data_IF_177137398672
#
_entry.id   IF_177137398672
#
_cell.length_a   1.000
_cell.length_b   1.000
_cell.length_c   1.000
_cell.angle_alpha   90.00
_cell.angle_beta   90.00
_cell.angle_gamma   90.00
#
_symmetry.space_group_name_H-M   'P 1'
#
loop_
_entity.id
_entity.type
_entity.pdbx_description
1 polymer ?
#
# COMPACT_ATOMS: atom_id res chain seq x y z
N UNK A 1 -7.32 -11.90 -12.41
CA UNK A 1 -6.13 -11.45 -12.32
C UNK A 1 -5.55 -11.16 -11.37
N UNK A 2 -5.02 -11.36 -10.68
CA UNK A 2 -4.83 -11.25 -9.13
C UNK A 2 -4.50 -9.90 -8.54
N UNK A 3 -5.27 -8.56 -8.63
CA UNK A 3 -5.40 -7.68 -8.45
C UNK A 3 -4.37 -6.99 -7.22
N UNK A 4 -4.37 -7.86 -6.42
CA UNK A 4 -2.97 -7.27 -4.85
C UNK A 4 -2.03 -7.84 -5.73
N UNK A 5 -1.73 -8.38 -6.48
CA UNK A 5 -0.36 -8.62 -7.34
C UNK A 5 0.27 -7.61 -8.34
N UNK A 6 -1.00 -6.81 -8.84
CA UNK A 6 -0.62 -5.78 -9.52
C UNK A 6 -0.49 -4.82 -8.76
N UNK A 7 -1.14 -4.20 -7.40
CA UNK A 7 -0.54 -3.51 -7.00
C UNK A 7 0.48 -3.43 -6.07
N UNK A 8 0.96 -4.76 -5.71
CA UNK A 8 2.19 -4.74 -5.19
C UNK A 8 3.39 -4.34 -6.11
N UNK A 9 3.15 -4.81 -7.55
CA UNK A 9 4.15 -4.66 -8.14
C UNK A 9 4.55 -3.26 -9.03
N UNK A 10 3.63 -2.61 -8.60
CA UNK A 10 3.53 -0.99 -8.50
C UNK A 10 4.24 -0.49 -7.41
N UNK A 11 4.10 -0.98 -6.26
CA UNK A 11 4.81 -0.57 -5.15
C UNK A 11 6.34 -0.59 -5.35
N UNK A 12 6.46 -2.19 -6.26
CA UNK A 12 8.21 -2.12 -6.18
C UNK A 12 8.15 -1.61 -7.46
N UNK A 13 8.13 -1.12 -7.88
CA UNK A 13 8.34 -0.18 -9.31
C UNK A 13 8.43 1.25 -8.47
N UNK A 14 7.98 1.83 -7.66
CA UNK A 14 7.97 3.07 -6.95
C UNK A 14 9.07 2.93 -6.68
N UNK A 15 9.40 1.91 -5.46
CA UNK A 15 11.02 1.86 -4.36
C UNK A 15 11.98 1.75 -5.45
N UNK A 16 11.96 1.42 -7.00
CA UNK A 16 12.91 1.67 -7.62
C UNK A 16 13.35 2.94 -8.34
N UNK A 17 12.27 3.73 -7.93
CA UNK A 17 11.72 4.70 -8.77
C UNK A 17 12.58 5.99 -7.56
N UNK A 18 12.06 5.76 -6.10
CA UNK A 18 11.74 6.73 -5.18
C UNK A 18 13.38 7.10 -4.47
N UNK A 19 13.68 8.13 -3.65
CA UNK A 19 14.68 8.19 -2.67
C UNK A 19 14.48 7.14 -1.95
N UNK A 20 15.60 6.49 -1.60
CA UNK A 20 15.90 5.97 -0.51
C UNK A 20 15.23 6.00 0.99
N UNK A 21 15.02 7.05 1.38
CA UNK A 21 14.05 7.23 2.64
C UNK A 21 12.83 7.08 2.41
N UNK A 22 12.23 6.90 1.18
CA UNK A 22 10.78 5.92 1.17
C UNK A 22 10.75 4.85 1.53
N UNK A 23 11.80 3.74 1.27
CA UNK A 23 12.21 1.96 1.23
C UNK A 23 11.10 1.88 2.36
N UNK A 24 11.51 2.01 3.64
CA UNK A 24 10.50 2.13 4.79
C UNK A 24 8.71 2.08 4.35
N UNK A 25 8.66 3.07 4.02
CA UNK A 25 7.04 3.20 3.57
C UNK A 25 6.86 2.61 2.99
N UNK A 26 7.31 2.03 1.51
CA UNK A 26 6.51 1.37 0.98
C UNK A 26 7.14 -0.16 1.13
N UNK A 27 8.03 -0.40 2.25
CA UNK A 27 7.85 -1.84 2.79
C UNK A 27 6.97 -1.85 3.69
N UNK A 28 6.76 -0.95 4.26
CA UNK A 28 5.09 -1.26 5.24
C UNK A 28 4.01 -1.13 4.60
N UNK A 29 3.44 0.06 3.03
CA UNK A 29 2.64 -0.34 2.49
C UNK A 29 2.66 -1.90 1.73
N UNK A 30 3.62 -1.87 1.36
CA UNK A 30 3.35 -3.75 0.45
C UNK A 30 3.01 -4.64 1.84
N UNK A 31 3.15 -4.65 3.04
CA UNK A 31 3.11 -5.17 4.48
C UNK A 31 1.22 -5.38 4.15
N UNK A 32 1.06 -4.11 4.29
CA UNK A 32 -0.08 -3.50 4.32
C UNK A 32 -1.11 -4.27 3.51
N UNK A 33 -0.87 -4.08 2.03
CA UNK A 33 -1.59 -4.26 1.69
C UNK A 33 -1.71 -6.08 0.87
N UNK A 34 -0.82 -6.89 1.60
CA UNK A 34 -0.74 -8.34 1.91
C UNK A 34 -1.59 -8.56 2.84
N UNK A 35 -2.27 -7.93 3.83
CA UNK A 35 -2.77 -7.74 4.77
C UNK A 35 -4.39 -8.11 4.83
N UNK A 36 -4.79 -6.52 3.93
CA UNK A 36 -5.69 -6.16 3.28
C UNK A 36 -6.75 -7.26 2.41
N UNK A 37 -7.92 -7.84 2.66
CA UNK A 37 -8.60 -8.77 2.08
C UNK A 37 -8.90 -7.84 0.36
N UNK A 38 -8.90 -9.35 -0.29
CA UNK A 38 -8.53 -8.95 -1.63
C UNK A 38 -9.89 -8.76 -2.42
N UNK A 39 -11.20 -9.37 -1.10
CA UNK A 39 -12.72 -9.07 -1.78
C UNK A 39 -12.83 -7.09 -1.29
N UNK A 40 -12.12 -7.15 -0.05
CA UNK A 40 -12.41 -5.39 -0.34
C UNK A 40 -11.30 -4.52 -1.52
N UNK A 41 -10.44 -5.08 -1.93
CA UNK A 41 -9.82 -4.78 -3.01
C UNK A 41 -10.74 -4.64 -4.33
N UNK A 42 -11.04 -5.93 -4.52
CA UNK A 42 -11.87 -6.11 -5.75
C UNK A 42 -13.20 -5.14 -5.56
N UNK A 43 -13.46 -4.83 -4.50
CA UNK A 43 -14.95 -3.63 -4.10
C UNK A 43 -14.46 -2.41 -4.41
N UNK A 44 -13.55 -1.91 -4.51
CA UNK A 44 -13.25 -0.58 -4.51
C UNK A 44 -12.83 -0.61 -5.99
N UNK A 45 -12.50 -1.17 -6.79
CA UNK A 45 -11.97 -1.70 -8.30
C UNK A 45 -13.18 -1.76 -8.62
N UNK A 46 -14.59 -2.31 -7.97
CA UNK A 46 -16.17 -2.39 -8.82
C UNK A 46 -16.47 -0.69 -8.94
N UNK A 47 -16.11 -0.02 -7.93
CA UNK A 47 -16.58 1.44 -7.65
C UNK A 47 -15.96 2.04 -8.70
N UNK A 48 -15.13 2.04 -9.47
CA UNK A 48 -13.93 2.69 -10.38
C UNK A 48 -13.07 3.58 -9.77
N UNK A 49 -12.85 3.40 -8.62
CA UNK A 49 -11.09 3.60 -7.52
C UNK A 49 -10.06 3.46 -8.40
N UNK A 50 -9.34 4.04 -8.77
CA UNK A 50 -7.91 3.98 -9.35
C UNK A 50 -6.93 3.50 -8.43
N UNK A 51 -5.52 2.49 -8.86
CA UNK A 51 -4.78 1.79 -8.08
C UNK A 51 -4.16 2.62 -6.89
N UNK A 52 -3.63 3.95 -7.31
CA UNK A 52 -3.39 5.11 -6.20
C UNK A 52 -4.22 5.55 -5.16
N UNK A 53 -5.60 5.78 -4.89
CA UNK A 53 -6.71 6.05 -4.60
C UNK A 53 -6.83 4.45 -3.57
N UNK A 54 -6.52 3.30 -3.39
CA UNK A 54 -6.35 1.96 -3.33
C UNK A 54 -5.67 2.04 -2.41
N UNK A 55 -4.52 2.31 -3.02
CA UNK A 55 -3.00 2.20 -1.75
C UNK A 55 -3.50 2.97 -0.66
N UNK A 56 -3.63 4.11 -1.33
CA UNK A 56 -3.76 5.47 -0.33
C UNK A 56 -4.91 4.54 0.53
N UNK A 57 -6.00 4.79 0.63
CA UNK A 57 -7.30 3.89 1.58
C UNK A 57 -6.67 2.85 2.55
N UNK A 58 -5.51 1.85 1.85
CA UNK A 58 -4.81 0.79 2.89
C UNK A 58 -3.82 1.54 3.72
N UNK A 59 -3.24 2.71 3.02
CA UNK A 59 -2.23 3.18 3.60
C UNK A 59 -2.44 4.18 4.98
N UNK A 60 -4.13 4.46 4.76
CA UNK A 60 -4.94 5.32 6.03
C UNK A 60 -5.93 4.59 6.61
N UNK A 61 -5.93 2.85 5.92
CA UNK A 61 -7.05 2.16 7.47
C UNK A 61 -5.75 1.41 7.95
N UNK A 62 -5.01 0.66 7.47
CA UNK A 62 -4.25 -0.28 8.08
C UNK A 62 -3.09 0.38 9.36
N UNK A 63 -4.28 0.22 10.64
CA UNK A 63 -3.47 0.42 11.82
C UNK A 63 -2.14 0.37 12.16
N UNK A 64 -1.73 -1.07 11.74
CA UNK A 64 -0.14 -1.24 12.22
C UNK A 64 1.11 -0.93 10.98
N UNK A 65 0.80 -0.13 9.84
CA UNK A 65 1.13 1.24 9.25
C UNK A 65 1.48 2.18 9.51
N UNK A 66 -0.17 2.94 10.32
CA UNK A 66 -0.31 3.89 11.02
C UNK A 66 0.73 4.36 12.18
N UNK A 67 0.87 3.14 13.05
CA UNK A 67 1.78 2.75 14.09
C UNK A 67 3.14 2.87 14.07
N UNK A 68 3.62 2.09 12.96
CA UNK A 68 4.99 2.05 12.65
C UNK A 68 5.58 3.21 11.79
N UNK A 69 4.43 3.70 11.04
CA UNK A 69 5.08 4.73 10.65
C UNK A 69 5.57 5.98 11.31
N UNK A 70 4.49 5.92 12.46
CA UNK A 70 5.08 7.12 13.57
C UNK A 70 6.24 6.72 14.34
N UNK A 71 6.67 5.30 14.61
CA UNK A 71 7.57 4.91 15.13
C UNK A 71 9.06 5.06 14.66
N UNK A 72 8.82 4.47 13.01
CA UNK A 72 9.76 4.39 12.52
C UNK A 72 11.05 5.65 12.06
N UNK A 73 9.29 6.07 11.11
CA UNK A 73 9.69 7.64 9.80
C UNK A 73 9.77 8.82 10.45
N UNK A 74 9.02 8.96 11.19
CA UNK A 74 8.77 10.22 11.85
C UNK A 74 9.49 10.60 13.06
N UNK A 75 10.74 10.17 13.60
CA UNK A 75 11.79 10.01 14.56
C UNK A 75 12.55 11.72 14.11
#
# INVERSE_FOLDING_TARGET
MNTKTFLLAQIHRAKLDCDKCLDELLDMLSQALMRTDSTEIDWHLMNDLVDDDILLIIALTDADLTINFNELVLR
#
